data_IF_717785989128
#
_entry.id   IF_717785989128
#
_cell.length_a   1.000
_cell.length_b   1.000
_cell.length_c   1.000
_cell.angle_alpha   90.00
_cell.angle_beta   90.00
_cell.angle_gamma   90.00
#
_symmetry.space_group_name_H-M   'P 1'
#
loop_
_entity.id
_entity.type
_entity.pdbx_description
1 polymer ?
#
# COMPACT_ATOMS: atom_id res chain seq x y z
N UNK A 1 9.97 1.41 16.94
CA UNK A 1 10.34 1.75 15.91
C UNK A 1 10.88 0.40 15.20
N UNK A 2 10.26 0.30 14.33
CA UNK A 2 10.85 -0.90 13.63
C UNK A 2 11.84 -0.55 12.31
N UNK A 3 13.03 -0.94 12.73
CA UNK A 3 14.26 -0.74 11.77
C UNK A 3 14.35 -1.70 10.51
N UNK A 4 14.47 -1.05 9.82
CA UNK A 4 14.87 -2.91 8.41
C UNK A 4 16.40 -1.37 7.51
N UNK A 5 17.30 -2.25 7.60
CA UNK A 5 18.68 -2.08 6.72
C UNK A 5 18.80 -0.40 7.06
N UNK A 6 18.56 0.06 8.09
CA UNK A 6 18.75 1.62 8.71
C UNK A 6 18.01 2.81 8.62
N UNK A 7 16.74 2.27 7.47
CA UNK A 7 15.40 3.45 7.74
C UNK A 7 14.45 2.77 8.97
N UNK A 8 13.90 4.06 9.27
CA UNK A 8 12.87 4.33 9.72
C UNK A 8 11.39 4.37 9.45
N UNK A 9 10.94 2.85 10.16
CA UNK A 9 9.51 2.57 9.76
C UNK A 9 8.55 3.48 10.09
N UNK A 10 8.02 3.79 9.73
CA UNK A 10 6.49 4.58 10.27
C UNK A 10 5.53 3.52 10.61
N UNK A 11 5.05 2.63 9.31
CA UNK A 11 4.13 1.56 9.53
C UNK A 11 4.79 0.22 9.00
N UNK A 12 4.58 -0.59 9.24
CA UNK A 12 5.46 -2.33 9.06
C UNK A 12 4.37 -2.36 7.96
N UNK A 13 5.18 -3.56 7.13
CA UNK A 13 4.86 -4.33 6.39
C UNK A 13 3.32 -4.98 6.48
N UNK A 14 2.18 -4.53 5.94
CA UNK A 14 0.69 -5.12 6.20
C UNK A 14 -0.48 -5.41 5.26
N UNK A 15 -1.45 -6.26 5.20
CA UNK A 15 -2.25 -6.57 4.14
C UNK A 15 -3.22 -5.08 4.84
N UNK A 16 -4.17 -4.36 4.01
CA UNK A 16 -5.03 -3.72 4.51
C UNK A 16 -6.60 -4.65 4.64
N UNK A 17 -7.37 -4.98 5.92
CA UNK A 17 -8.48 -5.92 5.87
C UNK A 17 -9.34 -5.01 5.51
N UNK A 18 -9.56 -3.91 4.96
CA UNK A 18 -10.60 -3.44 4.40
C UNK A 18 -10.85 -3.59 3.09
N UNK A 19 -12.21 -2.98 2.26
CA UNK A 19 -11.94 -3.07 1.09
C UNK A 19 -11.41 -2.85 -0.30
N UNK A 20 -11.39 -1.10 0.44
CA UNK A 20 -10.63 0.10 -0.48
C UNK A 20 -10.36 0.84 0.68
N UNK A 21 -8.49 1.03 0.36
CA UNK A 21 -7.91 1.62 1.04
C UNK A 21 -7.42 3.26 0.36
N UNK A 22 -8.11 4.36 0.39
CA UNK A 22 -7.52 5.62 -0.44
C UNK A 22 -6.42 6.82 0.07
N UNK A 23 -5.55 6.79 -0.33
CA UNK A 23 -4.18 7.39 0.69
C UNK A 23 -4.50 9.06 -0.48
N UNK A 24 -4.15 10.32 0.06
CA UNK A 24 -4.11 11.30 -0.68
C UNK A 24 -2.31 11.21 0.18
N UNK A 25 -1.24 11.52 -1.06
CA UNK A 25 -0.19 11.84 -0.63
C UNK A 25 0.27 13.16 -0.69
N UNK A 26 0.95 13.82 0.06
CA UNK A 26 1.45 15.22 0.58
C UNK A 26 2.61 15.33 -0.26
N UNK A 27 2.68 15.10 -1.58
CA UNK A 27 3.44 14.80 -2.41
C UNK A 27 5.00 14.28 -1.64
N UNK A 28 5.16 13.65 -0.84
CA UNK A 28 6.40 13.66 0.09
C UNK A 28 6.45 12.10 -0.68
N UNK A 29 7.50 11.45 -0.38
CA UNK A 29 7.95 9.97 -0.57
C UNK A 29 7.71 9.04 0.39
N UNK A 30 7.79 7.70 0.36
CA UNK A 30 7.70 6.56 1.43
C UNK A 30 6.93 5.68 1.55
N UNK A 31 5.69 5.68 0.60
CA UNK A 31 4.14 4.74 0.48
C UNK A 31 5.45 3.78 -0.29
N UNK A 32 5.52 2.71 -0.05
CA UNK A 32 6.08 1.27 -0.68
C UNK A 32 4.90 0.12 -0.60
N UNK A 33 4.91 -0.23 -1.81
CA UNK A 33 3.72 -1.35 -2.13
C UNK A 33 4.83 -2.67 -2.73
N UNK A 34 4.86 -3.76 -1.72
CA UNK A 34 5.36 -5.39 -2.35
C UNK A 34 4.07 -5.87 -3.88
N UNK A 35 4.86 -6.10 -4.67
CA UNK A 35 4.20 -6.44 -6.14
C UNK A 35 3.96 -8.48 -5.78
N UNK A 36 3.24 -8.80 -6.70
CA UNK A 36 3.29 -10.33 -6.50
C UNK A 36 4.75 -10.99 -6.49
N UNK A 37 5.73 -10.61 -7.01
CA UNK A 37 7.03 -11.21 -6.99
C UNK A 37 8.09 -10.79 -5.66
N UNK A 38 7.09 -10.19 -4.49
CA UNK A 38 7.65 -9.80 -3.55
C UNK A 38 8.72 -8.75 -3.18
N UNK A 39 9.07 -7.86 -4.87
CA UNK A 39 9.41 -6.50 -5.14
C UNK A 39 8.48 -5.80 -4.41
N UNK A 40 9.45 -4.55 -3.38
CA UNK A 40 8.38 -3.33 -3.22
C UNK A 40 9.39 -2.05 -4.19
N UNK A 41 7.96 -1.63 -4.39
CA UNK A 41 8.00 -0.60 -5.45
C UNK A 41 7.34 0.46 -5.00
N UNK A 42 7.94 1.90 -5.36
CA UNK A 42 7.96 2.74 -4.70
C UNK A 42 6.34 3.73 -5.36
N UNK A 43 5.65 3.76 -4.18
CA UNK A 43 4.04 4.58 -5.13
C UNK A 43 4.73 5.92 -5.11
N UNK A 44 4.97 6.81 -6.20
CA UNK A 44 5.66 7.77 -5.97
C UNK A 44 4.19 8.74 -6.68
N UNK A 45 4.15 9.85 -5.53
CA UNK A 45 3.37 10.54 -5.21
C UNK A 45 3.36 11.59 -6.82
N UNK A 46 2.29 12.19 -6.96
CA UNK A 46 1.59 13.03 -7.80
C UNK A 46 0.83 13.80 -7.49
N UNK A 47 0.68 14.92 -8.16
CA UNK A 47 -0.06 16.65 -8.06
C UNK A 47 -1.46 16.24 -8.01
N UNK A 48 -2.40 16.35 -7.49
CA UNK A 48 -4.09 16.11 -7.55
C UNK A 48 -4.30 14.61 -7.82
N UNK A 49 -3.27 13.89 -7.23
CA UNK A 49 -3.68 12.15 -7.69
C UNK A 49 -3.85 11.64 -5.95
N UNK A 50 -4.63 10.60 -6.08
CA UNK A 50 -4.56 9.88 -5.16
C UNK A 50 -4.19 8.32 -5.63
N UNK A 51 -3.32 7.42 -4.27
CA UNK A 51 -3.24 5.88 -4.44
C UNK A 51 -4.51 5.49 -3.97
N UNK A 52 -4.87 4.10 -4.95
CA UNK A 52 -5.67 3.51 -4.24
C UNK A 52 -5.81 2.06 -4.55
N UNK A 53 -5.96 1.46 -3.04
CA UNK A 53 -5.30 0.58 -2.31
C UNK A 53 -6.33 -0.52 -2.43
N UNK A 54 -6.53 -2.37 -2.76
CA UNK A 54 -7.51 -2.66 -2.59
C UNK A 54 -6.63 -4.08 -1.34
N UNK A 55 -7.72 -3.77 -0.68
CA UNK A 55 -7.59 -4.76 1.03
C UNK A 55 -8.22 -6.03 0.93
N UNK A 56 -8.24 -7.16 1.52
CA UNK A 56 -8.54 -7.91 1.48
C UNK A 56 -9.54 -8.56 1.37
N UNK A 57 -11.01 -7.63 2.07
CA UNK A 57 -11.90 -7.82 2.03
C UNK A 57 -12.63 -8.02 0.52
N UNK A 58 -12.01 -7.03 -0.72
CA UNK A 58 -12.13 -7.07 -1.60
C UNK A 58 -11.82 -8.24 -2.67
N UNK A 59 -10.92 -8.95 -1.97
CA UNK A 59 -10.37 -10.28 -2.63
C UNK A 59 -10.78 -11.39 -2.46
N UNK A 60 -12.20 -11.57 -1.48
CA UNK A 60 -13.14 -12.52 -1.53
C UNK A 60 -14.15 -11.97 -2.99
N UNK A 61 -13.24 -13.57 -3.88
CA UNK A 61 -14.28 -13.54 -4.77
C UNK A 61 -15.83 -13.75 -5.45
N UNK A 62 -16.94 -13.20 -5.57
CA UNK A 62 -17.73 -13.15 -6.32
C UNK A 62 -17.31 -14.34 -7.22
N UNK A 63 -17.62 -15.49 -6.74
CA UNK A 63 -18.44 -16.87 -6.79
C UNK A 63 -19.62 -16.72 -7.12
N UNK A 64 -19.65 -16.29 -8.55
CA UNK A 64 -20.91 -16.57 -9.38
C UNK A 64 -21.01 -17.86 -10.21
N UNK A 65 -21.83 -18.62 -9.18
CA UNK A 65 -22.72 -20.06 -9.10
C UNK A 65 -23.28 -19.67 -9.98
#
# INVERSE_FOLDING_TARGET
MYRDEGDIIALPPHKDPNYIGIVCQHNVEGLELENTCGEWIKAKPFTNSFTVLVGEALKVGVLVA
#
